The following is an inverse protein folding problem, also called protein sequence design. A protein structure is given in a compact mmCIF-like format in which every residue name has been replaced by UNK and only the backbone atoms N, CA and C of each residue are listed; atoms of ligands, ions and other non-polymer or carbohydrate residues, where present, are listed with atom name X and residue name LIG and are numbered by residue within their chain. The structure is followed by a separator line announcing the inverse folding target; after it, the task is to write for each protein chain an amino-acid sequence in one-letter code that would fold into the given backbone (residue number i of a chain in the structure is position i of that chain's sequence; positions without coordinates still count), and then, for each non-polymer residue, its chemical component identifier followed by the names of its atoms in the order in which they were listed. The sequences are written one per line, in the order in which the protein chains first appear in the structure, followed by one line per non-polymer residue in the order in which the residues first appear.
data_IF_083549716661
#
_entry.id   IF_083549716661
#
_cell.length_a   1.000
_cell.length_b   1.000
_cell.length_c   1.000
_cell.angle_alpha   90.00
_cell.angle_beta   90.00
_cell.angle_gamma   90.00
#
_symmetry.space_group_name_H-M   'P 1'
#
loop_
_entity.id
_entity.type
_entity.pdbx_description
1 polymer ?
#
# COMPACT_ATOMS: atom_id res chain seq x y z
N UNK A 1 9.98 21.89 25.67
CA UNK A 1 9.72 21.24 25.12
C UNK A 1 9.98 21.15 23.28
N UNK A 2 11.47 20.79 22.42
CA UNK A 2 11.50 21.15 21.03
C UNK A 2 11.19 20.34 20.17
N UNK A 3 10.65 20.30 19.41
CA UNK A 3 9.88 20.10 18.23
C UNK A 3 11.20 20.03 16.69
N UNK A 4 11.63 18.66 16.51
CA UNK A 4 12.56 18.87 15.43
C UNK A 4 12.23 18.18 14.32
N UNK A 5 12.22 19.04 12.94
CA UNK A 5 11.99 18.27 12.09
C UNK A 5 12.96 19.42 10.92
N UNK A 6 13.21 18.23 10.17
CA UNK A 6 13.65 18.40 8.30
C UNK A 6 13.19 18.40 7.11
N UNK A 7 11.64 18.28 7.37
CA UNK A 7 10.92 18.26 6.21
C UNK A 7 10.66 19.60 5.52
N UNK A 8 9.90 20.67 5.97
CA UNK A 8 9.58 21.89 5.81
C UNK A 8 10.08 22.64 6.90
N UNK A 9 10.63 24.27 6.32
CA UNK A 9 10.43 24.96 6.99
C UNK A 9 9.82 26.32 6.70
N UNK A 10 8.68 26.98 7.53
CA UNK A 10 8.01 28.39 7.14
C UNK A 10 8.36 29.12 8.25
N UNK A 11 8.17 30.19 7.49
CA UNK A 11 9.38 31.71 7.55
C UNK A 11 8.14 32.82 7.32
N UNK A 12 8.06 33.81 7.53
CA UNK A 12 7.43 34.79 6.80
C UNK A 12 7.65 34.95 5.43
N UNK A 13 6.59 34.85 4.51
CA UNK A 13 7.22 34.53 3.07
C UNK A 13 8.08 33.62 2.40
N UNK A 14 8.61 32.91 3.59
CA UNK A 14 9.69 31.54 3.25
C UNK A 14 9.19 30.45 3.55
N UNK A 15 9.15 29.78 2.53
CA UNK A 15 8.28 28.39 2.74
C UNK A 15 9.06 27.44 1.89
N UNK A 16 9.83 26.39 2.76
CA UNK A 16 10.94 25.22 1.82
C UNK A 16 10.83 23.83 2.28
N UNK A 17 10.44 23.12 1.41
CA UNK A 17 10.47 21.45 1.48
C UNK A 17 11.84 21.35 1.12
N UNK A 18 12.51 20.67 2.30
CA UNK A 18 13.40 19.59 1.92
C UNK A 18 14.60 20.52 1.36
N UNK A 19 14.82 22.00 1.28
CA UNK A 19 15.57 23.29 1.01
C UNK A 19 15.22 23.55 -0.39
N UNK A 20 14.19 23.25 -1.09
CA UNK A 20 13.43 23.45 -2.06
C UNK A 20 12.26 24.61 -2.00
N UNK A 21 12.28 25.49 -2.16
CA UNK A 21 11.48 26.56 -2.36
C UNK A 21 9.57 26.33 -3.10
N UNK A 22 8.91 26.23 -1.97
CA UNK A 22 7.48 25.58 -2.58
C UNK A 22 7.19 26.46 -3.33
N UNK A 23 7.06 27.50 -4.24
CA UNK A 23 7.11 28.27 -5.18
C UNK A 23 7.81 27.76 -6.35
N UNK A 24 9.10 27.24 -6.04
CA UNK A 24 9.40 26.82 -7.19
C UNK A 24 9.28 25.23 -7.57
N UNK A 25 8.59 24.84 -6.84
CA UNK A 25 8.15 23.38 -6.77
C UNK A 25 7.23 23.35 -7.73
N UNK A 26 5.86 24.52 -7.40
CA UNK A 26 4.41 24.22 -7.89
C UNK A 26 4.57 24.71 -9.35
N UNK A 27 4.04 23.82 -9.94
CA UNK A 27 4.08 23.71 -11.20
C UNK A 27 5.35 23.40 -12.46
N UNK A 28 6.46 23.35 -11.42
CA UNK A 28 7.71 22.36 -12.00
C UNK A 28 8.04 21.13 -11.68
N UNK A 29 7.61 20.77 -10.62
CA UNK A 29 7.94 19.17 -10.11
C UNK A 29 6.27 18.44 -10.45
N UNK A 30 6.17 17.41 -10.61
CA UNK A 30 5.01 16.80 -10.55
C UNK A 30 4.85 16.14 -9.12
N UNK A 31 3.45 15.77 -8.98
CA UNK A 31 2.86 15.60 -7.67
C UNK A 31 3.81 14.40 -7.24
N UNK A 32 3.78 13.23 -8.02
CA UNK A 32 4.59 12.03 -7.43
C UNK A 32 5.95 12.34 -7.45
N UNK A 33 6.77 13.13 -7.66
CA UNK A 33 7.87 13.56 -6.99
C UNK A 33 8.20 14.19 -5.95
N UNK A 34 7.39 15.23 -5.78
CA UNK A 34 7.23 15.44 -4.32
C UNK A 34 7.03 14.99 -3.13
N UNK A 35 5.76 13.56 -3.90
CA UNK A 35 5.64 12.87 -3.02
C UNK A 35 6.95 11.91 -2.45
N UNK A 36 7.90 11.82 -3.83
CA UNK A 36 9.04 10.79 -3.18
C UNK A 36 10.30 12.09 -2.49
N UNK A 37 10.28 12.85 -2.52
CA UNK A 37 10.80 14.01 -1.67
C UNK A 37 10.56 13.94 -0.59
N UNK A 38 9.37 13.84 -0.29
CA UNK A 38 8.85 13.92 1.25
C UNK A 38 9.28 12.26 2.02
N UNK A 39 9.27 11.78 1.05
CA UNK A 39 9.77 10.02 1.62
C UNK A 39 10.85 10.09 1.95
N UNK A 40 11.77 10.33 1.13
CA UNK A 40 13.88 10.40 1.09
C UNK A 40 14.53 11.06 1.16
N UNK A 41 13.82 12.53 1.08
CA UNK A 41 14.26 13.92 1.39
C UNK A 41 15.11 14.06 0.22
N UNK A 42 14.78 14.10 -1.47
CA UNK A 42 16.02 14.32 -2.36
C UNK A 42 14.61 14.13 -3.51
N UNK A 43 15.00 14.88 -4.11
CA UNK A 43 14.11 14.49 -5.47
C UNK A 43 14.43 12.89 -6.73
N UNK A 44 13.52 12.59 -6.96
CA UNK A 44 13.77 11.32 -7.66
C UNK A 44 14.19 11.19 -9.23
N UNK A 45 15.31 10.39 -9.64
CA UNK A 45 15.36 10.35 -11.24
C UNK A 45 14.02 10.64 -11.67
N UNK A 46 14.22 10.82 -13.02
CA UNK A 46 13.49 10.40 -14.11
C UNK A 46 12.31 9.08 -14.07
N UNK A 47 12.96 8.26 -13.96
CA UNK A 47 12.89 6.69 -13.69
C UNK A 47 11.94 6.38 -12.27
N UNK A 48 12.92 6.64 -11.34
CA UNK A 48 11.74 6.29 -10.35
C UNK A 48 10.63 7.00 -10.05
N UNK A 49 10.87 8.78 -10.37
CA UNK A 49 9.40 9.44 -10.50
C UNK A 49 8.08 8.90 -11.29
N UNK A 50 8.71 8.54 -12.14
CA UNK A 50 7.89 7.22 -13.20
C UNK A 50 7.54 6.28 -12.34
N UNK A 51 8.21 5.53 -11.81
CA UNK A 51 7.48 4.32 -11.19
C UNK A 51 7.02 4.90 -9.89
N UNK A 52 6.78 5.98 -8.83
CA UNK A 52 6.39 6.11 -7.92
C UNK A 52 4.71 6.25 -8.61
N UNK A 53 5.20 7.09 -9.40
CA UNK A 53 3.31 7.74 -10.28
C UNK A 53 2.32 6.48 -10.42
N UNK A 54 3.82 5.32 -11.17
CA UNK A 54 2.48 4.11 -11.60
C UNK A 54 2.18 3.20 -10.27
N UNK A 55 3.01 3.25 -9.67
CA UNK A 55 2.21 2.34 -8.22
C UNK A 55 1.67 3.13 -7.59
N UNK A 56 1.51 4.49 -6.97
CA UNK A 56 0.51 5.35 -6.77
C UNK A 56 -1.17 5.12 -7.39
N UNK A 57 -0.76 5.63 -8.63
CA UNK A 57 -2.43 4.97 -9.86
C UNK A 57 -2.37 3.73 -9.45
N UNK A 58 -1.37 2.11 -9.18
CA UNK A 58 -2.35 1.24 -9.37
C UNK A 58 -2.88 0.94 -7.94
N UNK A 59 -2.75 1.95 -7.14
CA UNK A 59 -3.84 1.82 -6.03
C UNK A 59 -4.92 2.85 -5.21
N UNK A 60 -4.91 3.30 -6.80
CA UNK A 60 -5.61 4.68 -6.76
C UNK A 60 -7.21 4.51 -6.31
N UNK A 61 -8.14 3.19 -6.68
CA UNK A 61 -9.11 3.11 -6.04
C UNK A 61 -9.43 1.52 -6.43
N UNK A 62 -10.44 1.24 -5.48
CA UNK A 62 -10.79 -0.67 -6.03
C UNK A 62 -12.22 -0.64 -5.91
N UNK A 63 -13.09 0.21 -6.20
CA UNK A 63 -15.00 0.06 -5.94
C UNK A 63 -15.39 0.60 -4.58
N UNK A 64 -16.44 -0.10 -4.51
CA UNK A 64 -17.07 0.25 -3.08
C UNK A 64 -17.16 -1.03 -1.87
N UNK A 65 -16.26 -1.76 -2.27
CA UNK A 65 -16.32 -3.63 -1.61
C UNK A 65 -15.15 -3.42 -0.86
N UNK A 66 -14.01 -2.63 -0.61
CA UNK A 66 -13.38 -2.64 0.29
C UNK A 66 -13.87 -1.52 2.18
N UNK A 67 -12.88 -2.56 2.99
CA UNK A 67 -13.63 -1.68 3.98
C UNK A 67 -13.31 -0.30 4.12
N UNK A 68 -12.28 0.18 3.57
CA UNK A 68 -12.12 1.49 3.27
C UNK A 68 -12.69 2.58 2.52
N UNK A 69 -13.70 1.91 1.40
CA UNK A 69 -14.40 2.62 0.92
C UNK A 69 -15.64 2.47 1.30
N UNK A 70 -16.17 1.00 1.98
CA UNK A 70 -17.25 1.06 2.82
C UNK A 70 -17.27 1.97 4.11
N UNK A 71 -16.45 1.93 4.87
CA UNK A 71 -16.11 2.80 5.73
C UNK A 71 -16.32 4.27 5.85
N UNK A 72 -15.74 5.08 4.20
CA UNK A 72 -15.46 5.92 4.23
C UNK A 72 -17.23 6.64 3.81
N UNK A 73 -17.93 5.49 3.01
CA UNK A 73 -18.84 6.04 2.58
C UNK A 73 -20.27 5.97 3.80
N UNK A 74 -20.12 5.29 4.51
CA UNK A 74 -20.85 4.74 5.76
C UNK A 74 -20.33 5.89 6.62
N UNK A 75 -19.68 6.51 6.99
CA UNK A 75 -19.68 7.63 7.66
C UNK A 75 -19.55 9.14 6.76
N UNK A 76 -19.84 9.19 5.91
CA UNK A 76 -20.31 10.06 5.22
C UNK A 76 -21.74 10.18 5.15
N UNK A 77 -22.11 9.23 4.90
CA UNK A 77 -24.06 9.01 5.21
C UNK A 77 -25.16 9.41 6.86
N UNK A 78 -23.58 9.58 7.33
CA UNK A 78 -23.99 10.00 9.05
C UNK A 78 -23.68 11.62 8.95
N UNK A 79 -23.38 12.37 7.56
CA UNK A 79 -23.84 13.97 7.43
C UNK A 79 -22.81 14.14 8.10
N UNK A 80 -21.22 14.05 8.42
CA UNK A 80 -20.20 14.63 8.36
C UNK A 80 -19.58 15.45 7.70
N UNK A 81 -18.27 16.32 7.30
CA UNK A 81 -17.66 16.73 6.77
C UNK A 81 -16.86 15.91 6.37
N UNK A 82 -16.41 16.13 4.53
CA UNK A 82 -15.65 15.55 3.62
C UNK A 82 -14.23 14.87 4.75
N UNK A 83 -13.50 15.25 5.23
CA UNK A 83 -12.27 15.32 5.34
C UNK A 83 -12.58 14.07 6.56
N UNK A 84 -13.07 14.13 7.96
CA UNK A 84 -13.87 13.32 8.45
C UNK A 84 -14.30 11.93 8.05
N UNK A 85 -15.26 12.05 6.57
CA UNK A 85 -15.26 10.72 6.28
C UNK A 85 -14.40 9.71 5.66
N UNK A 86 -13.29 11.10 4.59
CA UNK A 86 -12.18 10.44 3.90
C UNK A 86 -11.45 9.57 5.48
N UNK A 87 -10.86 10.25 6.32
CA UNK A 87 -10.16 9.81 7.44
C UNK A 87 -10.81 8.61 7.79
N UNK A 88 -12.29 8.62 7.81
CA UNK A 88 -13.05 6.89 8.25
C UNK A 88 -12.43 5.93 7.18
N UNK A 89 -12.11 6.11 6.22
CA UNK A 89 -11.81 5.24 5.29
C UNK A 89 -9.85 4.84 5.30
N UNK A 90 -9.44 6.00 5.64
CA UNK A 90 -7.83 5.61 5.98
C UNK A 90 -7.63 5.09 7.24
N UNK A 91 -8.43 5.10 8.50
CA UNK A 91 -8.49 4.33 9.59
C UNK A 91 -8.92 2.84 9.53
N UNK A 92 -9.45 2.59 8.45
CA UNK A 92 -9.81 1.33 8.21
C UNK A 92 -8.40 0.61 7.52
N UNK A 93 -7.71 1.19 7.07
CA UNK A 93 -6.30 0.91 6.31
C UNK A 93 -5.55 0.05 7.47
N UNK A 94 -4.97 -1.11 7.52
CA UNK A 94 -4.48 -2.06 8.71
C UNK A 94 -3.52 -3.26 8.25
N UNK A 95 -3.43 -4.02 8.87
CA UNK A 95 -2.77 -5.34 8.24
C UNK A 95 -3.77 -6.08 7.64
N UNK A 96 -4.51 -5.58 7.66
CA UNK A 96 -5.73 -6.94 6.32
C UNK A 96 -6.04 -5.83 5.31
N UNK A 97 -6.02 -4.82 5.29
CA UNK A 97 -6.36 -3.86 4.33
C UNK A 97 -5.28 -3.05 3.87
N UNK A 98 -4.63 -3.15 3.03
CA UNK A 98 -3.22 -2.44 2.75
C UNK A 98 -1.96 -2.95 2.93
N UNK A 99 -1.96 -3.40 4.25
CA UNK A 99 -0.66 -3.48 5.33
C UNK A 99 0.46 -4.70 4.96
N UNK A 100 0.00 -5.55 3.66
CA UNK A 100 0.75 -6.72 2.88
C UNK A 100 2.22 -5.53 2.56
N UNK A 101 2.11 -4.45 1.98
CA UNK A 101 2.82 -3.90 1.58
C UNK A 101 4.40 -3.46 2.42
N UNK A 102 4.16 -3.43 3.88
CA UNK A 102 5.04 -3.06 5.14
C UNK A 102 5.80 -4.58 4.98
N UNK A 103 5.15 -5.23 5.37
CA UNK A 103 5.71 -6.80 5.50
C UNK A 103 6.12 -7.32 5.08
N UNK A 104 5.55 -7.00 3.67
CA UNK A 104 5.96 -8.08 2.38
C UNK A 104 7.97 -7.03 2.12
N UNK A 105 7.52 -5.67 2.27
CA UNK A 105 9.13 -5.23 1.92
C UNK A 105 9.73 -5.75 3.16
N UNK A 106 9.66 -5.96 3.78
CA UNK A 106 10.85 -5.88 5.24
C UNK A 106 10.94 -7.63 4.65
N UNK A 107 9.97 -8.59 4.69
CA UNK A 107 10.51 -10.20 4.52
C UNK A 107 11.68 -9.77 3.03
N UNK A 108 11.60 -9.19 2.10
CA UNK A 108 12.33 -9.27 0.74
C UNK A 108 13.19 -8.83 1.10
N UNK A 109 13.10 -7.72 1.93
CA UNK A 109 14.75 -6.69 2.25
C UNK A 109 15.31 -7.77 3.43
N UNK A 110 15.32 -8.20 4.30
CA UNK A 110 15.99 -9.04 5.13
C UNK A 110 16.03 -10.31 4.47
N UNK A 111 15.63 -10.96 3.76
CA UNK A 111 15.51 -12.03 2.33
C UNK A 111 16.84 -11.67 1.72
N UNK A 112 17.29 -10.81 1.13
CA UNK A 112 18.01 -10.21 0.24
C UNK A 112 19.51 -10.13 1.38
N UNK A 113 19.11 -9.35 2.48
CA UNK A 113 20.48 -9.00 3.61
C UNK A 113 20.95 -10.68 3.93
N UNK A 114 20.19 -11.27 4.24
CA UNK A 114 20.55 -12.51 4.73
C UNK A 114 20.97 -13.60 3.24
N UNK A 115 20.66 -13.31 1.90
CA UNK A 115 20.93 -13.89 0.93
C UNK A 115 22.52 -13.32 0.87
N UNK A 116 22.94 -12.20 1.23
CA UNK A 116 24.38 -11.87 0.76
C UNK A 116 25.36 -12.25 2.21
N UNK A 117 24.60 -12.17 3.28
CA UNK A 117 25.44 -12.37 4.66
C UNK A 117 25.83 -13.59 4.21
N UNK A 118 25.43 -14.96 3.78
CA UNK A 118 25.27 -15.88 3.98
C UNK A 118 25.67 -16.31 2.37
N UNK A 119 26.12 -15.66 1.84
CA UNK A 119 26.78 -15.75 -0.09
C UNK A 119 25.98 -16.53 -0.84
N UNK A 120 24.68 -16.51 -0.92
CA UNK A 120 23.36 -17.14 -1.40
C UNK A 120 23.29 -16.64 -2.52
N UNK A 121 22.67 -17.46 -3.72
CA UNK A 121 22.00 -16.62 -4.70
C UNK A 121 20.68 -17.41 -4.58
N UNK A 122 19.85 -16.15 -5.35
CA UNK A 122 18.82 -15.68 -4.81
C UNK A 122 17.39 -16.78 -4.90
N UNK A 123 17.69 -17.77 -5.93
CA UNK A 123 16.77 -18.78 -5.81
C UNK A 123 17.23 -19.88 -4.82
N UNK A 124 18.58 -19.89 -3.87
CA UNK A 124 18.84 -20.42 -2.94
C UNK A 124 17.98 -19.85 -1.70
N UNK A 125 17.95 -18.38 -1.38
CA UNK A 125 16.92 -17.98 -0.45
C UNK A 125 15.85 -18.12 -0.80
N UNK A 126 15.28 -17.69 -2.16
CA UNK A 126 14.12 -18.07 -2.14
C UNK A 126 13.13 -19.12 -1.68
N UNK A 127 13.71 -20.62 -1.92
CA UNK A 127 13.86 -21.81 -1.38
C UNK A 127 13.99 -21.47 0.08
N UNK A 128 14.47 -21.35 0.93
CA UNK A 128 14.93 -21.36 1.88
C UNK A 128 13.95 -20.76 3.02
N UNK A 129 13.04 -19.12 2.44
CA UNK A 129 12.65 -18.53 2.87
C UNK A 129 11.30 -19.19 2.60
N UNK A 130 10.58 -20.23 1.27
CA UNK A 130 9.45 -20.87 1.66
C UNK A 130 9.07 -21.89 2.33
N UNK A 131 10.38 -22.54 2.76
CA UNK A 131 10.21 -23.72 3.27
C UNK A 131 10.19 -23.29 4.65
N UNK A 132 11.27 -22.16 5.25
CA UNK A 132 11.06 -21.86 6.71
C UNK A 132 9.59 -21.59 6.76
N UNK A 133 8.92 -20.70 6.14
CA UNK A 133 7.57 -20.01 6.32
C UNK A 133 6.47 -21.09 6.31
N UNK A 134 6.99 -22.38 5.35
CA UNK A 134 5.82 -23.37 5.97
C UNK A 134 6.09 -24.46 6.91
N UNK A 135 7.39 -24.37 7.52
CA UNK A 135 7.43 -24.74 8.83
C UNK A 135 6.94 -23.92 9.74
N UNK A 136 6.77 -22.91 10.20
CA UNK A 136 5.96 -22.21 10.89
C UNK A 136 4.58 -22.06 10.48
N UNK A 137 3.84 -22.67 9.45
CA UNK A 137 2.90 -22.56 9.09
C UNK A 137 2.19 -21.00 8.88
N UNK A 138 3.01 -19.99 7.99
CA UNK A 138 2.77 -18.73 8.17
C UNK A 138 2.90 -18.99 6.87
N UNK A 139 2.21 -17.74 6.30
CA UNK A 139 1.31 -17.31 4.86
C UNK A 139 2.74 -16.14 4.81
N UNK A 140 2.89 -15.91 3.29
CA UNK A 140 4.46 -15.19 3.23
C UNK A 140 3.40 -14.11 2.56
N UNK A 141 3.31 -12.31 3.21
CA UNK A 141 3.16 -11.20 2.54
C UNK A 141 2.91 -11.08 1.51
N UNK A 142 2.17 -9.98 0.42
CA UNK A 142 2.24 -9.77 -0.72
C UNK A 142 2.10 -11.19 -2.26
N UNK A 143 1.69 -12.48 -1.64
CA UNK A 143 1.34 -13.53 -2.26
C UNK A 143 -0.33 -14.14 -1.95
N UNK A 144 -0.98 -14.65 -2.91
CA UNK A 144 -2.47 -14.87 -3.22
C UNK A 144 -3.02 -13.45 -3.27
N UNK A 145 -4.06 -13.82 -3.80
CA UNK A 145 -5.47 -13.01 -4.31
C UNK A 145 -6.88 -13.48 -4.02
N UNK A 146 -8.07 -13.08 -3.50
CA UNK A 146 -9.09 -13.28 -3.40
C UNK A 146 -10.08 -13.27 -4.90
N UNK A 147 -9.53 -13.12 -5.85
CA UNK A 147 -10.55 -12.48 -7.15
C UNK A 147 -9.30 -13.15 -7.96
N UNK A 148 -8.48 -12.55 -7.87
CA UNK A 148 -7.37 -12.64 -9.07
C UNK A 148 -6.23 -13.87 -9.31
N UNK A 149 -6.83 -14.42 -10.67
CA UNK A 149 -5.25 -15.78 -10.59
C UNK A 149 -4.41 -14.88 -10.98
N UNK A 150 -4.50 -13.88 -11.42
CA UNK A 150 -3.30 -12.93 -12.16
C UNK A 150 -3.92 -11.86 -12.21
N UNK A 151 -3.06 -10.84 -11.74
CA UNK A 151 -3.55 -9.53 -11.00
C UNK A 151 -2.70 -8.75 -11.93
N UNK A 152 -3.66 -7.84 -12.77
CA UNK A 152 -3.49 -7.53 -14.27
C UNK A 152 -2.48 -5.88 -13.75
N UNK A 153 -2.35 -5.39 -12.32
CA UNK A 153 -1.58 -4.75 -12.14
C UNK A 153 -0.18 -4.73 -11.26
N UNK A 154 -0.31 -5.96 -11.24
CA UNK A 154 1.03 -6.78 -10.93
C UNK A 154 2.07 -7.08 -12.32
N UNK A 155 1.74 -6.91 -13.29
CA UNK A 155 2.01 -7.75 -14.84
C UNK A 155 2.96 -6.11 -15.16
N UNK A 156 1.65 -5.25 -15.06
CA UNK A 156 2.33 -4.13 -15.46
C UNK A 156 3.61 -3.06 -15.03
N UNK A 157 3.21 -3.15 -13.35
CA UNK A 157 3.92 -2.73 -12.62
C UNK A 157 5.49 -3.63 -12.93
N UNK A 158 5.71 -4.58 -12.71
CA UNK A 158 6.79 -5.34 -13.28
C UNK A 158 7.61 -5.29 -14.37
N UNK A 159 7.06 -5.32 -15.59
CA UNK A 159 7.05 -4.50 -16.88
C UNK A 159 7.51 -3.57 -16.92
N UNK A 160 7.12 -2.17 -16.01
CA UNK A 160 7.88 -1.02 -16.16
C UNK A 160 8.68 -1.01 -15.49
N UNK A 161 9.13 -1.97 -14.08
CA UNK A 161 10.08 -1.70 -13.23
C UNK A 161 11.39 -2.03 -13.67
N UNK A 162 11.25 -3.21 -15.27
CA UNK A 162 12.16 -3.50 -15.93
C UNK A 162 12.36 -2.72 -17.05
N UNK A 163 11.31 -2.48 -17.75
CA UNK A 163 11.71 -0.69 -18.70
C UNK A 163 12.72 0.06 -18.14
N UNK A 164 12.80 0.14 -16.81
CA UNK A 164 12.60 1.89 -15.74
C UNK A 164 14.17 1.36 -15.35
N UNK A 165 14.89 0.14 -15.86
CA UNK A 165 15.81 -0.34 -14.97
C UNK A 165 15.95 -0.10 -13.44
N UNK A 166 14.57 -0.67 -12.63
CA UNK A 166 14.48 -0.38 -11.37
C UNK A 166 14.53 -1.91 -10.94
N UNK A 167 14.06 -2.84 -11.41
CA UNK A 167 14.07 -3.80 -11.26
C UNK A 167 15.39 -4.59 -10.79
N UNK A 168 15.49 -5.20 -9.86
CA UNK A 168 16.87 -5.73 -8.67
C UNK A 168 16.60 -6.81 -8.28
N UNK A 169 17.50 -7.16 -6.99
CA UNK A 169 17.78 -8.45 -6.23
C UNK A 169 15.87 -8.75 -5.63
N UNK A 170 15.12 -7.34 -5.14
CA UNK A 170 13.75 -7.85 -4.48
C UNK A 170 12.84 -8.34 -5.30
N UNK A 171 12.87 -7.56 -6.78
CA UNK A 171 11.96 -8.59 -7.13
C UNK A 171 12.40 -9.58 -8.12
N UNK A 172 13.42 -9.69 -8.64
CA UNK A 172 13.84 -11.24 -8.77
C UNK A 172 13.61 -12.35 -7.26
N UNK A 173 13.84 -11.75 -5.85
CA UNK A 173 13.19 -12.69 -4.88
C UNK A 173 11.65 -13.02 -4.98
N UNK A 174 11.17 -11.82 -5.33
CA UNK A 174 9.51 -12.07 -5.11
C UNK A 174 9.20 -12.87 -6.11
N UNK A 175 9.72 -12.61 -7.51
CA UNK A 175 9.11 -13.95 -8.45
C UNK A 175 9.54 -14.93 -8.71
N UNK A 176 10.87 -15.36 -7.73
CA UNK A 176 11.66 -16.60 -7.40
C UNK A 176 10.44 -17.19 -6.41
N UNK A 177 10.27 -16.31 -5.32
CA UNK A 177 9.12 -17.19 -3.80
C UNK A 177 8.11 -17.26 -4.83
N UNK A 178 7.47 -16.73 -5.76
CA UNK A 178 6.05 -17.11 -6.50
C UNK A 178 6.27 -18.81 -7.38
N UNK A 179 7.40 -18.92 -7.58
CA UNK A 179 7.67 -20.11 -7.90
C UNK A 179 8.09 -21.33 -7.20
N UNK A 180 8.49 -21.06 -6.30
CA UNK A 180 8.79 -21.75 -5.28
C UNK A 180 7.29 -22.20 -4.29
N UNK A 181 6.46 -21.55 -3.92
CA UNK A 181 5.08 -21.47 -4.00
C UNK A 181 4.24 -22.51 -4.52
N UNK A 182 4.74 -22.19 -5.87
CA UNK A 182 3.29 -22.86 -6.84
C UNK A 182 3.80 -24.05 -7.06
N UNK A 183 4.99 -24.80 -6.46
CA UNK A 183 5.53 -25.81 -6.41
C UNK A 183 5.43 -26.93 -5.22
N UNK A 184 5.48 -25.98 -3.96
CA UNK A 184 5.21 -26.61 -2.54
C UNK A 184 4.04 -26.76 -2.18
N UNK A 185 2.70 -25.80 -2.76
CA UNK A 185 1.49 -26.17 -2.40
C UNK A 185 0.78 -26.36 -3.22
N UNK A 186 0.91 -27.12 -4.36
CA UNK A 186 0.36 -27.45 -5.67
C UNK A 186 -1.28 -26.30 -6.14
N UNK A 187 -1.04 -25.67 -5.61
CA UNK A 187 -1.57 -23.99 -5.93
C UNK A 187 -1.08 -22.79 -6.04
N UNK A 188 -1.37 -22.31 -7.04
CA UNK A 188 -1.06 -21.08 -7.39
C UNK A 188 -1.46 -19.50 -6.36
N UNK A 189 0.01 -19.41 -5.98
CA UNK A 189 -0.52 -18.27 -4.91
C UNK A 189 0.25 -16.80 -5.72
N UNK A 190 -0.33 -16.34 -6.33
CA UNK A 190 0.23 -15.22 -7.36
C UNK A 190 0.50 -14.09 -6.22
N UNK A 191 1.63 -13.33 -7.29
CA UNK A 191 1.63 -11.97 -6.57
C UNK A 191 1.06 -11.10 -6.48
N UNK A 192 0.50 -10.53 -5.81
CA UNK A 192 -0.74 -9.70 -5.51
C UNK A 192 -0.15 -8.23 -5.88
N UNK A 193 -1.05 -7.12 -5.86
CA UNK A 193 -0.54 -5.50 -6.08
C UNK A 193 0.36 -5.18 -4.82
N UNK A 194 0.30 -5.60 -3.98
CA UNK A 194 0.75 -5.05 -2.49
C UNK A 194 2.29 -6.05 -2.37
N UNK A 195 2.41 -7.34 -2.91
CA UNK A 195 3.75 -7.77 -3.15
C UNK A 195 4.62 -7.06 -4.33
N UNK A 196 3.97 -7.00 -5.39
CA UNK A 196 4.75 -5.87 -6.32
C UNK A 196 5.31 -4.82 -6.04
N UNK A 197 4.33 -3.99 -5.72
CA UNK A 197 5.27 -2.48 -4.86
C UNK A 197 5.37 -3.25 -4.29
N UNK A 198 5.83 -4.11 -2.52
CA UNK A 198 6.82 -4.69 -1.65
C UNK A 198 7.98 -4.54 -2.16
N UNK A 199 8.05 -5.29 -3.80
CA UNK A 199 9.43 -5.65 -4.07
C UNK A 199 10.19 -4.05 -4.88
N UNK A 200 9.61 -3.88 -5.72
CA UNK A 200 9.89 -2.40 -6.29
C UNK A 200 10.11 -1.47 -5.59
N UNK A 201 9.49 -1.06 -4.24
CA UNK A 201 9.81 -0.15 -3.06
C UNK A 201 11.12 -0.27 -2.50
N UNK A 202 11.18 -1.93 -2.55
CA UNK A 202 12.87 -2.38 -1.77
C UNK A 202 13.98 -2.07 -3.05
N UNK A 203 13.65 -2.44 -4.28
CA UNK A 203 14.48 -2.06 -4.99
C UNK A 203 15.37 -0.47 -5.28
N UNK A 204 13.68 -0.18 -4.98
CA UNK A 204 14.07 1.70 -5.23
C UNK A 204 14.81 1.92 -3.61
N UNK A 205 15.19 1.43 -2.92
CA UNK A 205 16.01 1.40 -1.79
C UNK A 205 14.45 1.96 -0.74
N UNK A 206 13.60 2.02 -0.56
CA UNK A 206 12.76 3.13 0.79
C UNK A 206 12.66 1.87 1.62
N UNK A 207 12.76 2.55 2.77
CA UNK A 207 12.49 1.95 4.33
C UNK A 207 11.14 0.84 4.10
N UNK A 208 11.27 -0.15 4.28
CA UNK A 208 9.97 -0.79 4.47
C UNK A 208 9.10 -1.13 5.19
N UNK A 209 9.45 0.52 6.57
CA UNK A 209 8.14 0.68 7.29
C UNK A 209 7.47 1.58 6.48
N UNK A 210 7.58 2.44 5.57
CA UNK A 210 7.12 3.32 4.96
C UNK A 210 6.34 2.66 3.74
N UNK A 211 5.83 0.97 3.63
CA UNK A 211 5.21 0.28 2.51
C UNK A 211 3.74 0.53 2.48
N UNK A 212 3.15 0.94 3.86
CA UNK A 212 1.93 1.20 3.90
C UNK A 212 1.62 3.03 3.75
N UNK A 213 2.11 3.73 3.45
CA UNK A 213 2.25 5.13 2.98
C UNK A 213 1.88 4.87 1.73
N UNK A 214 2.27 3.92 0.55
CA UNK A 214 2.24 4.10 -0.90
C UNK A 214 0.84 3.77 -1.17
N UNK A 215 -0.18 2.93 -0.17
CA UNK A 215 -0.81 2.45 -0.37
C UNK A 215 -1.66 3.07 -0.15
N UNK A 216 -1.33 3.57 1.06
CA UNK A 216 -2.53 5.31 1.55
C UNK A 216 -2.50 6.53 0.45
N UNK A 217 -1.23 6.93 0.07
CA UNK A 217 -1.52 7.67 -0.74
C UNK A 217 -1.91 7.76 -2.24
N UNK A 218 -1.99 6.23 -2.91
CA UNK A 218 -2.49 6.30 -3.70
C UNK A 218 -4.46 6.13 -3.34
N UNK A 219 -4.56 5.82 -2.00
CA UNK A 219 -6.03 5.42 -1.78
C UNK A 219 -6.87 6.54 -1.59
N UNK A 220 -6.08 7.91 -1.33
CA UNK A 220 -6.90 9.02 -1.16
C UNK A 220 -7.68 9.69 -1.79
N UNK A 221 -7.28 9.39 -3.41
CA UNK A 221 -7.92 10.15 -4.11
C UNK A 221 -9.17 9.45 -4.73
N UNK A 222 -9.38 8.27 -4.32
CA UNK A 222 -10.38 7.33 -4.44
C UNK A 222 -11.45 7.35 -3.79
N UNK A 223 -11.11 7.30 -2.23
CA UNK A 223 -11.67 7.83 -0.79
C UNK A 223 -12.48 9.05 -1.31
N UNK A 224 -12.05 10.17 -1.46
CA UNK A 224 -12.20 11.57 -1.93
C UNK A 224 -13.47 11.40 -2.70
N UNK A 225 -13.49 10.96 -3.48
CA UNK A 225 -14.41 10.59 -5.22
C UNK A 225 -15.41 9.97 -4.16
N UNK A 226 -15.61 8.56 -3.52
CA UNK A 226 -16.68 8.13 -2.81
C UNK A 226 -17.28 8.78 -2.34
N UNK A 227 -16.64 9.57 -1.03
CA UNK A 227 -17.27 10.15 0.13
C UNK A 227 -18.21 11.81 -0.84
N UNK A 228 -17.54 11.89 -1.94
CA UNK A 228 -18.03 13.35 -2.70
C UNK A 228 -19.28 13.11 -3.30
N UNK A 229 -19.31 11.89 -3.95
CA UNK A 229 -20.44 11.15 -4.36
C UNK A 229 -21.71 10.29 -3.66
N UNK A 230 -21.15 10.12 -2.34
CA UNK A 230 -22.39 10.05 -1.32
C UNK A 230 -22.61 11.22 -0.94
N UNK A 231 -21.94 11.83 -0.44
CA UNK A 231 -22.64 13.57 -0.04
C UNK A 231 -23.33 13.97 -1.31
N UNK A 232 -23.21 14.18 -2.35
CA UNK A 232 -23.55 14.77 -3.35
C UNK A 232 -24.96 13.94 -4.19
N UNK A 233 -25.19 12.52 -4.05
CA UNK A 233 -25.75 11.75 -4.71
C UNK A 233 -27.48 11.09 -3.69
N UNK A 234 -26.85 10.91 -2.61
CA UNK A 234 -27.47 9.99 -1.45
C UNK A 234 -28.02 10.76 -0.62
N UNK A 235 -28.61 10.54 0.26
CA UNK A 235 -29.93 11.59 1.45
C UNK A 235 -28.40 10.81 2.12
N UNK A 236 -28.24 11.74 3.38
CA UNK A 236 -27.97 11.59 4.92
C UNK A 236 -28.48 10.57 5.34
N UNK A 237 -27.78 9.19 6.22
CA UNK A 237 -28.39 8.52 7.02
C UNK A 237 -29.34 7.44 5.66
N UNK A 238 -28.96 7.38 4.62
CA UNK A 238 -29.69 6.18 3.88
C UNK A 238 -29.39 5.01 4.00
N UNK A 239 -30.08 3.59 3.91
CA UNK A 239 -30.30 2.30 4.05
C UNK A 239 -28.93 1.99 2.95
N UNK A 240 -27.92 1.52 3.53
CA UNK A 240 -26.55 1.00 2.50
C UNK A 240 -26.39 -0.30 2.26
N UNK A 241 -27.25 -1.11 3.59
CA UNK A 241 -27.18 -2.76 3.56
C UNK A 241 -28.54 -3.44 3.87
N UNK A 242 -28.44 -4.20 2.83
CA UNK A 242 -29.46 -5.05 3.81
C UNK A 242 -28.68 -6.22 4.88
N UNK A 243 -28.87 -5.89 6.28
CA UNK A 243 -28.21 -6.09 6.89
C UNK A 243 -28.76 -7.73 7.74
N UNK A 244 -28.47 -8.92 7.18
CA UNK A 244 -28.62 -9.66 7.89
C UNK A 244 -27.71 -10.01 9.36
N UNK A 245 -29.15 -9.78 10.05
CA UNK A 245 -27.95 -9.98 11.71
C UNK A 245 -28.98 -10.92 12.64
N UNK A 246 -28.30 -12.06 13.09
CA UNK A 246 -28.83 -12.73 14.31
C UNK A 246 -28.43 -12.08 15.74
N UNK A 247 -29.50 -11.83 16.44
CA UNK A 247 -28.82 -11.72 18.18
C UNK A 247 -29.05 -13.11 18.71
N UNK A 248 -27.63 -13.50 19.20
CA UNK A 248 -27.57 -14.39 19.80
C UNK A 248 -26.83 -14.03 21.30
N UNK A 249 -27.49 -13.12 21.81
CA UNK A 249 -27.50 -12.86 23.66
C UNK A 249 -28.77 -13.25 24.22
N UNK A 250 -28.47 -13.11 25.31
CA UNK A 250 -29.58 -13.37 26.73
C UNK A 250 -30.89 -12.81 25.80
N UNK A 251 -32.12 -13.67 26.21
CA UNK A 251 -33.56 -13.36 25.84
C UNK A 251 -33.85 -12.00 26.79
N UNK A 252 -34.96 -11.61 26.81
CA UNK A 252 -35.75 -10.63 27.75
C UNK A 252 -35.69 -11.36 28.95
N UNK A 253 -35.20 -10.71 30.12
CA UNK A 253 -35.37 -11.39 31.66
C UNK A 253 -35.14 -9.77 32.73
N UNK A 254 -35.73 -10.49 33.26
CA UNK A 254 -36.45 -9.28 34.71
C UNK A 254 -35.16 -8.75 35.69
N UNK A 255 -35.36 -7.53 35.83
CA UNK A 255 -34.26 -7.01 37.03
C UNK A 255 -34.46 -7.64 37.79
N UNK A 256 -33.26 -7.69 39.27
CA UNK A 256 -33.55 -8.43 40.52
C UNK A 256 -34.40 -7.41 41.32
#
# INVERSE_FOLDING_TARGET
MKWHTKITKVEPNHLITYGYKQEELIGNVPYPHVVYLLLKGELPSKEHGKMIDAILTSCIDHGVTPPSSIAARVVASGGVPLPTAVAAGILSIGDAHGGAIEKGAKFLQDGVKRMKRDNKTVEEIAKILVKECKERHERIPGFGHRVHTSDPRTKRLFVLADELKIAGEHTSLSKLIEKELEKKFDKKLPINVDGAISAIISDMHFDWRLGKAFFLLGRVAGLTAHVYEEQTKEKPMRKMFEIDYEYNGPQERKLP
#
